data_IF_433237678096
#
_entry.id   IF_433237678096
#
_cell.length_a   1.000
_cell.length_b   1.000
_cell.length_c   1.000
_cell.angle_alpha   90.00
_cell.angle_beta   90.00
_cell.angle_gamma   90.00
#
_symmetry.space_group_name_H-M   'P 1'
#
loop_
_entity.id
_entity.type
_entity.pdbx_description
1 polymer ?
#
# COMPACT_ATOMS: atom_id res chain seq x y z
N UNK A 1 -3.33 13.71 2.43
CA UNK A 1 -3.13 12.60 3.18
C UNK A 1 -5.23 12.38 3.21
N UNK A 2 -5.58 11.63 2.75
CA UNK A 2 -6.86 10.87 2.42
C UNK A 2 -7.31 10.04 3.70
N UNK A 3 -8.91 10.51 4.27
CA UNK A 3 -8.71 9.62 5.81
C UNK A 3 -9.99 9.01 5.33
N UNK A 4 -10.85 8.88 4.08
CA UNK A 4 -11.48 7.47 3.48
C UNK A 4 -11.81 7.53 2.19
N UNK A 5 -12.17 6.30 1.77
CA UNK A 5 -12.55 5.48 0.03
C UNK A 5 -12.58 6.97 -1.08
N UNK A 6 -13.43 7.77 -0.59
CA UNK A 6 -13.74 8.39 -1.79
C UNK A 6 -12.44 9.97 -1.73
N UNK A 7 -12.22 10.47 -0.68
CA UNK A 7 -10.99 10.65 -0.80
C UNK A 7 -9.48 10.68 -1.06
N UNK A 8 -9.17 9.11 -0.73
CA UNK A 8 -8.21 8.35 -1.07
C UNK A 8 -8.01 8.09 -2.56
N UNK A 9 -9.19 8.10 -3.64
CA UNK A 9 -9.29 8.03 -4.89
C UNK A 9 -9.16 9.24 -5.49
N UNK A 10 -9.75 10.57 -5.15
CA UNK A 10 -9.57 11.39 -5.82
C UNK A 10 -7.98 11.87 -5.43
N UNK A 11 -7.01 11.82 -4.23
CA UNK A 11 -5.99 12.10 -4.00
C UNK A 11 -5.13 11.37 -5.00
N UNK A 12 -5.00 9.93 -5.37
CA UNK A 12 -4.77 8.99 -5.54
C UNK A 12 -4.31 8.99 -7.03
N UNK A 13 -5.21 9.72 -7.77
CA UNK A 13 -5.38 10.50 -9.42
C UNK A 13 -5.23 12.12 -9.62
N UNK A 14 -4.83 12.17 -8.23
CA UNK A 14 -4.57 13.90 -8.65
C UNK A 14 -2.85 14.14 -8.75
N UNK A 15 -2.19 13.22 -8.53
CA UNK A 15 -0.70 12.88 -8.89
C UNK A 15 0.20 12.02 -8.62
N UNK A 16 1.57 12.08 -9.45
CA UNK A 16 2.11 10.71 -9.47
C UNK A 16 2.43 10.34 -7.96
N UNK A 17 2.58 8.43 -7.54
CA UNK A 17 3.47 9.05 -6.17
C UNK A 17 4.54 7.87 -6.21
N UNK A 18 5.75 8.40 -5.83
CA UNK A 18 6.72 6.91 -5.38
C UNK A 18 6.38 6.09 -4.38
N UNK A 19 5.49 5.98 -3.76
CA UNK A 19 5.07 5.12 -2.75
C UNK A 19 3.23 5.21 -1.98
N UNK A 20 2.63 4.32 -2.04
CA UNK A 20 1.16 4.54 -1.53
C UNK A 20 1.24 3.91 -0.86
N UNK A 21 0.92 4.36 0.90
CA UNK A 21 0.55 3.91 2.18
C UNK A 21 -0.68 3.75 2.48
N UNK A 22 -1.62 2.56 2.71
CA UNK A 22 -3.02 2.07 2.78
C UNK A 22 -3.09 1.53 4.19
N UNK A 23 -4.03 1.93 4.90
CA UNK A 23 -4.55 1.28 6.02
C UNK A 23 -5.45 -0.28 5.58
N UNK A 24 -5.16 -1.48 6.45
CA UNK A 24 -5.72 -2.52 5.84
C UNK A 24 -7.27 -2.34 6.36
N UNK A 25 -7.82 -1.22 7.26
CA UNK A 25 -8.76 -1.12 7.71
C UNK A 25 -9.64 0.02 7.40
N UNK A 26 -9.54 0.60 5.95
CA UNK A 26 -9.60 1.58 4.89
C UNK A 26 -11.34 0.32 4.53
N UNK A 27 -12.32 1.62 4.45
CA UNK A 27 -13.53 0.87 3.72
C UNK A 27 -13.45 0.71 2.17
N UNK A 28 -13.69 -0.47 1.80
CA UNK A 28 -13.67 -0.47 0.54
C UNK A 28 -12.05 -0.78 -0.27
N UNK A 29 -10.86 -1.04 0.88
CA UNK A 29 -9.34 -1.32 0.73
C UNK A 29 -9.41 -2.19 -0.73
N UNK A 30 -9.78 -3.20 -1.08
CA UNK A 30 -9.59 -4.36 -2.45
C UNK A 30 -9.87 -3.35 -3.51
N UNK A 31 -11.07 -2.66 -3.35
CA UNK A 31 -11.71 -1.47 -4.92
C UNK A 31 -10.82 -0.67 -4.74
N UNK A 32 -10.13 0.28 -3.92
CA UNK A 32 -8.97 0.89 -3.88
C UNK A 32 -7.31 0.74 -4.60
N UNK A 33 -7.02 -0.14 -3.84
CA UNK A 33 -5.98 -1.05 -4.48
C UNK A 33 -6.23 -1.15 -5.85
N UNK A 34 -7.40 -2.68 -6.48
CA UNK A 34 -7.87 -2.40 -7.89
C UNK A 34 -7.32 -1.44 -8.74
N UNK A 35 -8.45 -0.03 -8.51
CA UNK A 35 -8.42 1.36 -9.25
C UNK A 35 -6.78 2.06 -9.27
N UNK A 36 -6.09 1.69 -7.88
CA UNK A 36 -4.82 2.10 -8.04
C UNK A 36 -4.00 1.68 -9.18
N UNK A 37 -4.25 0.32 -9.42
CA UNK A 37 -3.21 -0.75 -9.85
C UNK A 37 -3.84 -0.81 -11.36
N UNK A 38 -5.12 -0.22 -11.67
CA UNK A 38 -5.31 -0.54 -13.02
C UNK A 38 -5.32 1.17 -13.57
N UNK A 39 -5.37 2.25 -13.12
CA UNK A 39 -5.58 3.44 -13.11
C UNK A 39 -4.09 3.42 -13.98
N UNK A 40 -4.07 3.96 -15.29
CA UNK A 40 -2.82 4.04 -15.83
C UNK A 40 -2.26 5.85 -15.28
N UNK A 41 -3.10 6.32 -15.20
CA UNK A 41 -2.33 7.53 -14.71
C UNK A 41 -1.34 7.76 -13.31
N UNK A 42 -2.06 6.22 -12.44
CA UNK A 42 -1.42 6.57 -11.43
C UNK A 42 -0.19 5.69 -11.04
N UNK A 43 0.32 4.78 -12.13
CA UNK A 43 1.32 4.34 -12.73
C UNK A 43 0.61 2.83 -11.63
N UNK A 44 0.51 2.22 -12.87
CA UNK A 44 0.48 0.26 -12.73
C UNK A 44 1.38 -0.19 -12.38
N UNK A 45 2.48 0.18 -11.45
CA UNK A 45 3.58 0.23 -11.35
C UNK A 45 3.97 0.60 -9.47
N UNK A 46 3.05 1.75 -9.61
CA UNK A 46 3.33 2.19 -8.28
C UNK A 46 3.15 1.51 -7.04
N UNK A 47 4.07 1.22 -6.07
CA UNK A 47 4.62 0.14 -4.72
C UNK A 47 3.27 0.28 -3.83
N UNK A 48 2.29 -0.34 -3.52
CA UNK A 48 1.98 -0.18 -2.49
C UNK A 48 1.88 -0.87 -1.26
N UNK A 49 1.78 -0.64 -0.03
CA UNK A 49 1.78 -0.98 1.21
C UNK A 49 1.13 -1.01 2.03
N UNK A 50 0.36 -1.55 2.96
CA UNK A 50 -0.70 -1.98 3.52
C UNK A 50 -0.24 -2.06 4.86
N UNK A 51 -0.68 -1.56 6.08
CA UNK A 51 -0.57 -1.10 7.17
C UNK A 51 -1.70 -1.98 8.02
N UNK A 52 -1.49 -2.77 8.56
CA UNK A 52 -2.24 -3.42 9.49
C UNK A 52 -2.14 -2.93 11.21
N UNK A 53 -3.12 -3.38 11.55
CA UNK A 53 -2.54 -3.25 13.50
C UNK A 53 -2.75 -4.61 13.74
N UNK A 54 -1.98 -5.03 15.14
CA UNK A 54 -1.46 -6.06 15.65
C UNK A 54 -2.16 -7.17 15.09
N UNK A 55 -3.60 -6.72 15.80
CA UNK A 55 -4.91 -7.47 15.64
C UNK A 55 -5.69 -8.05 14.82
N UNK A 56 -5.20 -7.66 13.25
CA UNK A 56 -5.40 -7.59 12.35
C UNK A 56 -5.32 -8.88 11.35
N UNK A 57 -5.47 -10.21 11.50
CA UNK A 57 -5.34 -11.28 11.06
C UNK A 57 -5.70 -11.16 9.44
N UNK A 58 -5.56 -10.56 9.05
CA UNK A 58 -6.00 -10.19 7.44
C UNK A 58 -5.47 -10.66 6.29
N UNK A 59 -5.34 -12.13 6.24
CA UNK A 59 -4.46 -12.84 5.35
C UNK A 59 -4.99 -12.21 4.05
N UNK A 60 -4.32 -11.06 3.27
CA UNK A 60 -4.58 -10.96 2.48
C UNK A 60 -3.32 -11.15 1.56
N UNK A 61 -3.76 -12.02 0.61
CA UNK A 61 -2.85 -12.77 -0.65
C UNK A 61 -3.02 -11.87 -1.71
N UNK A 62 -2.88 -10.46 -1.92
CA UNK A 62 -2.16 -9.89 -3.26
C UNK A 62 -0.90 -10.11 -3.56
N UNK A 63 -0.70 -10.32 -4.40
CA UNK A 63 0.65 -10.91 -4.54
C UNK A 63 1.62 -9.54 -4.97
N UNK A 64 1.10 -8.24 -5.14
CA UNK A 64 1.66 -6.93 -5.08
C UNK A 64 1.54 -6.23 -4.18
N UNK A 65 1.03 -6.63 -3.09
CA UNK A 65 1.05 -5.55 -1.82
C UNK A 65 1.92 -6.14 -0.63
N UNK A 66 2.35 -5.11 0.08
CA UNK A 66 3.63 -5.58 1.51
C UNK A 66 2.73 -5.23 2.34
N UNK A 67 2.34 -6.16 3.43
CA UNK A 67 1.62 -5.66 4.58
C UNK A 67 2.68 -5.58 5.51
N UNK A 68 2.79 -4.61 6.22
CA UNK A 68 3.55 -4.62 8.03
C UNK A 68 2.15 -4.22 8.66
N UNK A 69 2.82 -4.73 10.11
CA UNK A 69 2.38 -4.60 11.18
C UNK A 69 2.39 -3.38 12.12
N UNK A 70 1.52 -2.60 12.63
CA UNK A 70 1.60 -1.69 13.85
C UNK A 70 1.32 -2.19 14.93
N UNK A 71 2.08 -2.20 16.19
CA UNK A 71 3.87 -1.32 16.29
C UNK A 71 5.04 -2.49 15.50
N UNK A 72 5.75 -1.95 14.79
CA UNK A 72 6.87 -2.32 13.87
C UNK A 72 7.69 -3.02 15.06
N UNK A 73 7.78 -4.16 15.30
CA UNK A 73 9.11 -4.94 15.50
C UNK A 73 10.12 -4.45 14.59
N UNK A 74 11.71 -5.42 15.02
CA UNK A 74 12.41 -5.41 13.92
C UNK A 74 12.50 -6.59 12.94
N UNK A 75 12.06 -7.40 12.82
CA UNK A 75 11.34 -8.27 11.45
C UNK A 75 10.88 -7.21 10.67
N UNK A 76 10.14 -6.49 10.82
CA UNK A 76 8.77 -5.65 10.25
C UNK A 76 9.71 -4.98 9.62
N UNK A 77 10.93 -4.20 10.38
CA UNK A 77 11.85 -3.01 9.64
C UNK A 77 12.97 -3.42 8.79
N UNK A 78 12.91 -5.08 9.12
CA UNK A 78 13.92 -5.82 8.01
C UNK A 78 13.02 -5.76 6.84
N UNK A 79 12.01 -6.22 7.02
CA UNK A 79 11.10 -6.53 5.78
C UNK A 79 10.87 -5.11 5.17
N UNK A 80 10.62 -4.14 5.62
CA UNK A 80 10.80 -2.57 4.92
C UNK A 80 11.87 -2.50 4.36
N UNK A 81 12.64 -2.49 4.87
CA UNK A 81 13.96 -1.97 4.46
C UNK A 81 14.56 -3.52 3.39
N UNK A 82 13.88 -4.37 3.37
CA UNK A 82 13.97 -5.25 1.92
C UNK A 82 13.36 -5.05 0.86
N UNK A 83 12.36 -4.45 1.15
CA UNK A 83 11.06 -4.14 0.27
C UNK A 83 11.61 -2.86 -0.50
N UNK A 84 12.54 -1.55 0.12
CA UNK A 84 13.09 -0.45 -0.77
C UNK A 84 14.34 -0.94 -0.97
N UNK A 85 14.92 -2.02 -0.80
CA UNK A 85 16.41 -2.26 -1.44
C UNK A 85 15.58 -2.90 -2.81
N UNK A 86 14.86 -4.34 -2.79
CA UNK A 86 13.57 -4.69 -4.11
C UNK A 86 13.55 -3.16 -5.11
N UNK A 87 12.74 -2.26 -4.72
CA UNK A 87 12.76 -1.00 -5.52
C UNK A 87 13.83 -0.51 -5.86
N UNK A 88 15.03 -0.28 -5.63
CA UNK A 88 15.95 0.69 -5.70
C UNK A 88 16.72 -0.11 -6.80
N UNK A 89 16.29 -1.53 -7.34
CA UNK A 89 17.48 -2.26 -7.61
C UNK A 89 16.59 -2.41 -8.92
N UNK A 90 15.31 -3.00 -9.14
CA UNK A 90 14.25 -2.73 -10.27
C UNK A 90 14.08 -1.62 -11.16
N UNK A 91 15.14 -0.59 -10.70
CA UNK A 91 15.05 1.07 -11.52
C UNK A 91 16.44 1.15 -12.08
#
# INVERSE_FOLDING_TARGET
MAWGFESAVEYAASKLYDLILIDVNIDQRSSLVHQIQNDWRIGKETPIISLSSYEDNASTKMEKEHVFHRHFKKKDVEKIIKFFNILIMDN
#
